data_IF_825170789939
#
_entry.id   IF_825170789939
#
_cell.length_a   1.000
_cell.length_b   1.000
_cell.length_c   1.000
_cell.angle_alpha   90.00
_cell.angle_beta   90.00
_cell.angle_gamma   90.00
#
_symmetry.space_group_name_H-M   'P 1'
#
loop_
_entity.id
_entity.type
_entity.pdbx_description
1 polymer ?
#
# COMPACT_ATOMS: atom_id res chain seq x y z
N UNK A 1 14.73 19.08 -17.45
CA UNK A 1 14.32 18.84 -16.42
C UNK A 1 13.17 19.41 -16.24
N UNK A 2 11.60 19.04 -16.80
CA UNK A 2 10.59 19.72 -16.62
C UNK A 2 9.82 19.15 -15.71
N UNK A 3 9.81 20.10 -14.15
CA UNK A 3 9.00 19.64 -13.42
C UNK A 3 7.78 19.96 -13.72
N UNK A 4 6.75 18.98 -13.98
CA UNK A 4 5.36 19.11 -14.70
C UNK A 4 5.05 19.51 -13.13
N UNK A 5 3.94 20.66 -13.04
CA UNK A 5 3.52 20.89 -11.91
C UNK A 5 1.65 20.15 -12.22
N UNK A 6 1.37 19.28 -11.56
CA UNK A 6 0.05 18.51 -11.40
C UNK A 6 -0.97 19.44 -10.98
N UNK A 7 -0.99 20.90 -10.70
CA UNK A 7 -2.08 21.70 -10.52
C UNK A 7 -3.14 22.06 -11.04
N UNK A 8 -3.77 20.82 -11.47
CA UNK A 8 -4.90 20.83 -12.50
C UNK A 8 -5.95 21.17 -11.86
N UNK A 9 -6.81 21.76 -11.75
CA UNK A 9 -7.83 22.09 -10.33
C UNK A 9 -9.02 21.06 -10.80
N UNK A 10 -8.87 19.78 -10.61
CA UNK A 10 -9.40 18.67 -10.08
C UNK A 10 -9.14 18.50 -8.66
N UNK A 11 -10.24 17.96 -7.92
CA UNK A 11 -9.74 17.70 -6.14
C UNK A 11 -8.41 16.55 -6.70
N UNK A 12 -8.56 15.82 -7.39
CA UNK A 12 -7.55 14.62 -6.91
C UNK A 12 -6.79 14.33 -7.73
N UNK A 13 -5.51 14.15 -7.09
CA UNK A 13 -4.26 13.96 -7.73
C UNK A 13 -4.17 12.93 -8.52
N UNK A 14 -3.99 13.00 -9.72
CA UNK A 14 -4.17 11.59 -10.75
C UNK A 14 -2.26 11.41 -11.13
N UNK A 15 -1.94 10.19 -10.56
CA UNK A 15 -0.57 9.87 -10.73
C UNK A 15 -0.26 9.78 -12.41
N UNK A 16 0.60 10.05 -12.50
CA UNK A 16 1.09 9.88 -14.21
C UNK A 16 1.77 8.49 -14.46
N UNK A 17 2.09 8.17 -15.64
CA UNK A 17 2.75 7.30 -15.74
C UNK A 17 4.05 7.45 -15.80
N UNK A 18 5.21 7.54 -14.49
CA UNK A 18 6.42 7.87 -14.45
C UNK A 18 7.42 6.74 -14.90
N UNK A 19 7.85 7.11 -16.62
CA UNK A 19 9.00 5.87 -16.81
C UNK A 19 9.76 5.80 -15.82
N UNK A 20 10.46 6.14 -14.95
CA UNK A 20 11.08 5.84 -14.20
C UNK A 20 10.67 4.43 -12.86
N UNK A 21 9.52 4.65 -12.75
CA UNK A 21 8.88 3.82 -12.17
C UNK A 21 8.50 2.79 -12.52
N UNK A 22 7.63 2.25 -13.81
CA UNK A 22 7.11 1.41 -14.63
C UNK A 22 8.93 0.99 -15.64
N UNK A 23 9.83 1.18 -15.93
CA UNK A 23 10.54 1.22 -16.70
C UNK A 23 12.14 0.24 -16.11
N UNK A 24 12.09 0.98 -14.81
CA UNK A 24 13.06 0.26 -13.82
C UNK A 24 13.25 -1.06 -13.10
N UNK A 25 13.67 -2.07 -13.95
CA UNK A 25 13.53 -3.50 -12.95
C UNK A 25 13.77 -2.98 -11.55
N UNK A 26 14.38 -2.12 -10.85
CA UNK A 26 14.68 -2.51 -10.02
C UNK A 26 13.23 -2.20 -8.83
N UNK A 27 12.78 -1.76 -9.35
CA UNK A 27 11.46 -1.18 -8.75
C UNK A 27 10.88 -2.41 -8.23
N UNK A 28 10.26 -2.97 -8.95
CA UNK A 28 9.72 -4.47 -8.85
C UNK A 28 10.27 -5.47 -8.24
N UNK A 29 11.90 -5.68 -8.49
CA UNK A 29 12.78 -6.38 -7.52
C UNK A 29 12.54 -6.04 -6.13
N UNK A 30 12.52 -4.85 -5.58
CA UNK A 30 12.56 -4.21 -4.54
C UNK A 30 11.07 -4.64 -4.14
N UNK A 31 9.74 -4.22 -4.87
CA UNK A 31 8.77 -4.75 -4.21
C UNK A 31 8.70 -5.94 -3.82
N UNK A 32 9.17 -7.21 -4.69
CA UNK A 32 9.29 -8.53 -4.43
C UNK A 32 9.62 -8.98 -3.03
N UNK A 33 11.02 -8.01 -3.21
CA UNK A 33 12.02 -8.18 -1.70
C UNK A 33 11.05 -8.08 -0.28
N UNK A 34 10.43 -6.54 -0.54
CA UNK A 34 9.94 -6.28 0.88
C UNK A 34 8.45 -7.15 1.15
N UNK A 35 7.72 -7.69 0.08
CA UNK A 35 6.66 -8.10 0.06
C UNK A 35 6.72 -8.88 1.18
N UNK A 36 7.68 -10.08 1.09
CA UNK A 36 8.22 -11.11 2.38
C UNK A 36 8.79 -10.42 3.46
N UNK A 37 8.78 -9.30 3.57
CA UNK A 37 8.66 -8.94 5.09
C UNK A 37 7.33 -8.03 5.77
N UNK A 38 6.42 -7.85 4.89
CA UNK A 38 5.29 -6.83 5.25
C UNK A 38 4.53 -7.93 5.20
N UNK A 39 3.88 -8.96 4.67
CA UNK A 39 3.07 -9.85 4.08
C UNK A 39 2.91 -10.43 6.07
N UNK A 40 1.36 -10.37 6.27
CA UNK A 40 0.53 -10.35 7.22
C UNK A 40 1.01 -12.07 7.59
N UNK A 41 0.99 -12.35 8.98
CA UNK A 41 1.27 -13.91 9.52
C UNK A 41 0.06 -14.37 9.85
N UNK A 42 -0.69 -15.68 9.26
CA UNK A 42 -1.90 -16.16 10.11
C UNK A 42 -2.00 -16.42 11.42
N UNK A 43 -0.49 -16.43 12.04
CA UNK A 43 -0.57 -16.36 13.35
C UNK A 43 -0.61 -14.82 14.36
N UNK A 44 -0.57 -14.02 13.15
CA UNK A 44 -0.49 -12.90 14.08
C UNK A 44 -1.56 -12.37 15.13
N UNK A 45 -2.26 -13.00 15.08
CA UNK A 45 -3.43 -12.60 16.22
C UNK A 45 -3.33 -13.84 17.37
N UNK A 46 -2.71 -14.58 17.17
CA UNK A 46 -2.02 -15.68 18.69
C UNK A 46 -1.17 -15.28 19.49
N UNK A 47 -0.18 -14.44 18.09
CA UNK A 47 0.75 -14.21 19.45
C UNK A 47 1.01 -12.66 19.36
N UNK A 48 0.69 -11.62 18.70
CA UNK A 48 1.29 -10.37 18.23
C UNK A 48 0.07 -9.37 18.64
N UNK A 49 -1.32 -9.62 18.28
CA UNK A 49 -2.50 -8.84 18.74
C UNK A 49 -3.61 -9.63 19.42
N UNK A 50 -3.07 -10.31 20.69
CA UNK A 50 -4.37 -11.26 21.36
C UNK A 50 -5.31 -10.80 21.86
N UNK A 51 -5.65 -9.42 22.04
CA UNK A 51 -6.69 -8.98 22.33
C UNK A 51 -7.80 -8.46 21.65
N UNK A 52 -6.94 -8.80 20.60
CA UNK A 52 -8.49 -8.13 19.06
C UNK A 52 -8.70 -9.47 18.23
N UNK A 53 -9.71 -9.94 18.17
CA UNK A 53 -10.20 -10.95 17.07
C UNK A 53 -9.94 -10.67 15.72
N UNK A 54 -10.21 -11.44 14.82
CA UNK A 54 -10.00 -11.04 13.17
C UNK A 54 -11.29 -10.39 12.70
N UNK A 55 -12.41 -10.90 13.62
CA UNK A 55 -13.51 -10.19 13.41
C UNK A 55 -13.82 -8.83 13.88
N UNK A 56 -13.19 -8.77 14.81
CA UNK A 56 -13.09 -7.08 15.24
C UNK A 56 -11.97 -6.67 14.02
N UNK A 57 -11.17 -6.52 13.56
CA UNK A 57 -10.78 -6.43 12.49
C UNK A 57 -10.93 -5.99 11.37
N UNK A 58 -12.37 -6.96 10.99
CA UNK A 58 -12.25 -6.90 9.23
C UNK A 58 -13.70 -5.42 9.70
N UNK A 59 -14.46 -5.60 10.72
CA UNK A 59 -15.40 -4.54 11.50
C UNK A 59 -15.10 -2.93 10.87
N UNK A 60 -13.43 -2.51 11.86
CA UNK A 60 -12.61 -1.45 11.46
C UNK A 60 -12.32 -1.15 9.73
N UNK A 61 -11.78 -2.47 9.40
CA UNK A 61 -11.21 -2.46 7.95
C UNK A 61 -12.52 -2.02 7.30
N UNK A 62 -13.82 -2.61 7.37
CA UNK A 62 -15.15 -2.24 6.18
C UNK A 62 -15.15 -0.82 6.75
N UNK A 63 -15.47 -0.30 8.20
CA UNK A 63 -15.84 1.05 8.28
C UNK A 63 -14.39 2.01 7.25
N UNK A 64 -12.93 1.68 7.98
CA UNK A 64 -12.13 2.56 7.05
C UNK A 64 -12.21 2.76 5.74
N UNK A 65 -13.04 1.76 4.54
CA UNK A 65 -13.49 1.67 3.25
C UNK A 65 -14.22 2.18 2.67
N UNK A 66 -15.68 2.17 3.61
CA UNK A 66 -16.18 3.42 3.35
C UNK A 66 -16.24 4.73 3.93
#
# INVERSE_FOLDING_TARGET
MDLLCCETGEPECRGYADPVLLGDERVLQNLLKSEERYAPSTSYFDCVQRDISPVMRKIVAEWMLE
#
